data_IF_039384629186
#
_entry.id   IF_039384629186
#
_cell.length_a   1.000
_cell.length_b   1.000
_cell.length_c   1.000
_cell.angle_alpha   90.00
_cell.angle_beta   90.00
_cell.angle_gamma   90.00
#
_symmetry.space_group_name_H-M   'P 1'
#
loop_
_entity.id
_entity.type
_entity.pdbx_description
1 polymer ?
#
# COMPACT_ATOMS: atom_id res chain seq x y z
N UNK A 1 -9.42 9.72 32.07
CA UNK A 1 -9.56 8.43 31.39
C UNK A 1 -8.51 8.78 30.02
N UNK A 2 -7.58 8.34 29.98
CA UNK A 2 -6.59 8.62 28.87
C UNK A 2 -6.45 7.48 28.20
N UNK A 3 -7.61 7.23 26.99
CA UNK A 3 -7.30 5.87 25.78
C UNK A 3 -5.84 6.59 24.92
N UNK A 4 -4.99 6.04 25.66
CA UNK A 4 -3.51 5.59 25.25
C UNK A 4 -3.46 4.66 24.70
N UNK A 5 -3.45 4.89 22.99
CA UNK A 5 -3.97 4.19 21.87
C UNK A 5 -2.38 3.78 21.42
N UNK A 6 -2.05 2.24 21.68
CA UNK A 6 -0.86 1.76 21.59
C UNK A 6 -0.30 2.48 20.24
N UNK A 7 1.39 2.69 20.69
CA UNK A 7 1.97 2.91 19.42
C UNK A 7 2.09 2.05 18.22
N UNK A 8 2.10 1.96 17.34
CA UNK A 8 2.15 1.09 16.05
C UNK A 8 3.41 0.94 15.75
N UNK A 9 4.32 0.45 16.52
CA UNK A 9 5.47 0.04 16.17
C UNK A 9 5.69 -1.41 15.44
N UNK A 10 6.01 -1.55 14.19
CA UNK A 10 6.50 -3.03 13.83
C UNK A 10 6.65 -2.88 12.18
N UNK A 11 5.71 -2.56 11.83
CA UNK A 11 5.30 -2.65 10.58
C UNK A 11 5.13 -0.97 9.74
N UNK A 12 6.03 -0.34 8.62
CA UNK A 12 6.25 0.49 8.22
C UNK A 12 5.06 1.05 7.08
N UNK A 13 4.63 -0.27 6.59
CA UNK A 13 3.21 0.28 5.76
C UNK A 13 2.01 0.56 6.87
N UNK A 14 2.05 0.86 8.05
CA UNK A 14 0.31 0.66 9.01
C UNK A 14 0.98 2.08 9.26
N UNK A 15 0.34 3.26 9.17
CA UNK A 15 -0.05 4.31 9.44
C UNK A 15 -1.00 4.82 11.16
N UNK A 16 -1.15 6.35 11.21
CA UNK A 16 -1.41 6.34 11.84
C UNK A 16 -3.02 6.55 11.87
N UNK A 17 -3.39 6.49 10.39
CA UNK A 17 -4.72 6.38 10.16
C UNK A 17 -5.20 5.36 9.06
N UNK A 18 -6.34 5.06 8.74
CA UNK A 18 -6.48 4.19 7.49
C UNK A 18 -5.84 4.73 6.15
N UNK A 19 -6.16 6.06 6.13
CA UNK A 19 -5.75 6.92 4.70
C UNK A 19 -4.20 7.03 5.09
N UNK A 20 -3.34 7.12 6.37
CA UNK A 20 -1.64 6.93 5.86
C UNK A 20 -1.63 5.59 5.46
N UNK A 21 -2.25 4.50 5.91
CA UNK A 21 -1.79 3.00 5.40
C UNK A 21 -2.36 2.65 4.23
N UNK A 22 -3.11 3.18 3.96
CA UNK A 22 -3.67 3.16 2.43
C UNK A 22 -2.88 4.17 1.61
N UNK A 23 -2.22 5.04 1.35
CA UNK A 23 -1.33 5.98 0.72
C UNK A 23 0.19 5.06 1.05
N UNK A 24 0.40 4.30 2.13
CA UNK A 24 1.76 3.85 2.54
C UNK A 24 1.99 2.52 1.84
N UNK A 25 0.78 1.75 1.35
CA UNK A 25 0.56 0.60 0.55
C UNK A 25 0.77 0.95 -0.59
N UNK A 26 -0.02 2.06 -1.00
CA UNK A 26 -0.35 2.00 -2.24
C UNK A 26 1.16 2.38 -2.91
N UNK A 27 2.28 3.54 -2.31
CA UNK A 27 3.65 4.37 -2.78
C UNK A 27 4.21 2.80 -2.77
N UNK A 28 4.20 1.60 -1.82
CA UNK A 28 4.92 0.36 -1.81
C UNK A 28 5.19 -0.63 -2.70
N UNK A 29 3.67 -0.48 -3.22
CA UNK A 29 3.46 -1.68 -4.50
C UNK A 29 3.58 -0.85 -5.97
N UNK A 30 3.75 0.62 -5.82
CA UNK A 30 3.83 0.91 -7.41
C UNK A 30 5.32 1.27 -6.92
N UNK A 31 6.70 1.11 -6.40
CA UNK A 31 7.69 0.92 -6.12
C UNK A 31 8.31 -0.54 -6.65
N UNK A 32 7.13 -1.49 -5.89
CA UNK A 32 7.50 -2.84 -6.20
C UNK A 32 6.79 -2.96 -7.87
N UNK A 33 6.41 -2.22 -8.71
CA UNK A 33 6.11 -2.43 -9.77
C UNK A 33 6.47 -1.78 -10.51
N UNK A 34 7.09 -0.84 -10.31
CA UNK A 34 9.04 -0.18 -11.39
C UNK A 34 10.22 -1.52 -10.72
N UNK A 35 9.84 -1.90 -9.90
CA UNK A 35 11.01 -3.13 -9.41
C UNK A 35 11.09 -4.44 -10.30
N UNK A 36 10.04 -4.37 -10.15
CA UNK A 36 9.13 -6.08 -11.38
C UNK A 36 9.90 -5.72 -12.75
N UNK A 37 9.51 -4.86 -13.46
CA UNK A 37 9.32 -4.27 -14.12
C UNK A 37 11.39 -3.95 -15.15
N UNK A 38 12.18 -3.96 -13.97
CA UNK A 38 13.34 -3.08 -13.96
C UNK A 38 14.42 -4.18 -13.90
N UNK A 39 14.01 -5.45 -12.93
CA UNK A 39 15.45 -6.34 -12.34
C UNK A 39 15.63 -7.37 -13.88
N UNK A 40 14.53 -7.48 -14.73
CA UNK A 40 14.89 -9.06 -15.80
C UNK A 40 15.11 -10.37 -14.95
N UNK A 41 14.13 -10.66 -13.78
CA UNK A 41 14.08 -11.94 -13.36
C UNK A 41 12.97 -11.91 -12.28
N UNK A 42 12.01 -10.64 -12.24
CA UNK A 42 10.90 -10.87 -12.07
C UNK A 42 9.62 -11.68 -12.96
N UNK A 43 8.99 -12.70 -12.55
CA UNK A 43 7.96 -13.43 -13.30
C UNK A 43 7.05 -12.27 -13.56
N UNK A 44 6.83 -12.31 -15.34
CA UNK A 44 5.50 -11.60 -15.90
C UNK A 44 4.27 -11.66 -14.87
N UNK A 45 4.19 -12.93 -14.13
CA UNK A 45 2.55 -12.97 -13.57
C UNK A 45 2.81 -12.17 -12.50
N UNK A 46 4.15 -11.99 -12.07
CA UNK A 46 4.08 -11.02 -10.88
C UNK A 46 3.83 -9.33 -10.91
N UNK A 47 4.32 -8.75 -12.08
CA UNK A 47 4.10 -7.44 -12.30
C UNK A 47 2.67 -7.47 -12.65
N UNK A 48 1.64 -8.28 -13.50
CA UNK A 48 0.22 -8.24 -13.49
C UNK A 48 -0.30 -8.27 -11.86
N UNK A 49 0.04 -9.00 -11.14
CA UNK A 49 -0.33 -9.38 -9.83
C UNK A 49 -0.32 -8.29 -9.06
N UNK A 50 0.93 -7.41 -8.63
CA UNK A 50 1.51 -6.05 -8.59
C UNK A 50 0.37 -5.03 -8.93
N UNK A 51 -0.35 -5.26 -10.18
CA UNK A 51 -0.72 -4.08 -10.60
C UNK A 51 -2.32 -3.91 -10.45
N UNK A 52 -3.05 -5.30 -10.30
CA UNK A 52 -4.06 -5.95 -9.35
C UNK A 52 -3.93 -5.48 -7.93
N UNK A 53 -3.23 -5.82 -7.07
CA UNK A 53 -3.18 -5.25 -5.65
C UNK A 53 -3.28 -3.49 -5.71
N UNK A 54 -1.94 -2.77 -6.74
CA UNK A 54 -2.32 -1.24 -6.69
C UNK A 54 -3.64 -1.21 -6.87
N UNK A 55 -4.05 -1.02 -8.41
CA UNK A 55 -5.80 -0.81 -8.44
C UNK A 55 -6.79 -1.05 -7.29
N UNK A 56 -6.47 -2.09 -6.40
CA UNK A 56 -7.79 -2.28 -5.44
C UNK A 56 -7.29 -1.41 -4.26
N UNK A 57 -6.13 -1.25 -4.07
CA UNK A 57 -5.41 -0.26 -3.14
C UNK A 57 -5.88 1.12 -3.43
N UNK A 58 -6.17 1.93 -4.65
CA UNK A 58 -6.17 2.92 -5.24
C UNK A 58 -7.67 3.06 -5.40
N UNK A 59 -8.54 2.16 -5.00
CA UNK A 59 -10.09 2.53 -5.06
C UNK A 59 -10.47 2.01 -4.12
N UNK A 60 -9.53 1.90 -2.57
CA UNK A 60 -9.88 2.41 -1.36
C UNK A 60 -9.73 3.65 -0.73
N UNK A 61 -8.23 4.37 -1.76
CA UNK A 61 -7.80 5.82 -1.64
C UNK A 61 -9.23 6.46 -2.04
N UNK A 62 -9.72 6.26 -3.25
CA UNK A 62 -11.38 6.63 -3.61
C UNK A 62 -12.38 6.93 -2.63
N UNK A 63 -12.57 5.62 -2.30
CA UNK A 63 -13.52 6.13 -0.98
C UNK A 63 -13.52 6.21 0.21
N UNK A 64 -12.10 6.46 0.87
CA UNK A 64 -12.11 7.26 1.67
C UNK A 64 -12.13 8.98 1.17
N UNK A 65 -12.08 9.52 0.16
CA UNK A 65 -12.37 11.31 -0.48
C UNK A 65 -13.88 11.19 -0.14
N UNK A 66 -14.79 10.06 0.16
CA UNK A 66 -16.43 10.06 -0.12
C UNK A 66 -17.19 10.28 1.11
N UNK A 67 -16.26 9.84 2.35
CA UNK A 67 -16.88 9.63 3.52
C UNK A 67 -16.27 10.72 4.18
#
# INVERSE_FOLDING_TARGET
MSDSQPPHHGNPLIGQTNGDTIESLYNYIEYLCLSADGDGTTHPGMALSLQLVLGAVDSLKGRERIE
#
